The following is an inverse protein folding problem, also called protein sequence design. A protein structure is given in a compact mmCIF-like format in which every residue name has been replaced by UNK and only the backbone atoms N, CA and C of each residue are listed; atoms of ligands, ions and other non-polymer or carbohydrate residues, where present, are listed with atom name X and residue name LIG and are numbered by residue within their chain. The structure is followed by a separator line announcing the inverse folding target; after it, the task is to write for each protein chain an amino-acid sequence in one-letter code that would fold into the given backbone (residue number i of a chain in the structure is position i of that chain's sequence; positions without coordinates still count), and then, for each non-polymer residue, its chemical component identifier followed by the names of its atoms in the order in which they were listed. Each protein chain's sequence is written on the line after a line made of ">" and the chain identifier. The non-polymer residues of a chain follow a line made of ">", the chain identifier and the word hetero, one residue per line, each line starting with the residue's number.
data_IF_884693313023
#
_entry.id   IF_884693313023
#
_cell.length_a   1.000
_cell.length_b   1.000
_cell.length_c   1.000
_cell.angle_alpha   90.00
_cell.angle_beta   90.00
_cell.angle_gamma   90.00
#
_symmetry.space_group_name_H-M   'P 1'
#
loop_
_entity.id
_entity.type
_entity.pdbx_description
1 polymer ?
#
# COMPACT_ATOMS: atom_id res chain seq x y z
N UNK A 1 -23.67 8.23 -0.23
CA UNK A 1 -24.06 7.61 1.28
C UNK A 1 -25.43 6.89 1.48
N UNK A 2 -25.85 5.83 1.73
CA UNK A 2 -26.86 5.50 1.94
C UNK A 2 -27.57 5.07 3.19
N UNK A 3 -26.76 5.22 4.38
CA UNK A 3 -26.82 4.88 5.31
C UNK A 3 -26.84 5.89 5.75
N UNK A 4 -28.37 6.37 7.34
CA UNK A 4 -28.76 7.42 7.68
C UNK A 4 -27.59 7.95 8.82
N UNK A 5 -27.23 6.77 9.64
CA UNK A 5 -25.91 7.03 10.20
C UNK A 5 -24.39 7.63 9.80
N UNK A 6 -24.62 7.79 9.09
CA UNK A 6 -23.37 8.25 7.98
C UNK A 6 -23.24 9.72 7.99
N UNK A 7 -24.30 10.27 8.12
CA UNK A 7 -24.63 11.49 7.76
C UNK A 7 -23.94 12.41 8.89
N UNK A 8 -22.47 13.77 8.66
CA UNK A 8 -21.92 14.20 9.08
C UNK A 8 -20.80 13.43 9.81
N UNK A 9 -20.46 11.93 9.77
CA UNK A 9 -19.40 11.44 9.98
C UNK A 9 -18.63 11.50 8.55
N UNK A 10 -16.67 10.87 9.54
CA UNK A 10 -15.58 10.56 9.37
C UNK A 10 -15.49 9.43 9.38
N UNK A 11 -15.35 8.30 7.90
CA UNK A 11 -14.97 7.01 7.99
C UNK A 11 -13.14 7.43 7.37
N UNK A 12 -12.26 5.98 8.20
CA UNK A 12 -11.11 6.44 7.37
C UNK A 12 -11.02 4.67 6.08
N UNK A 13 -11.01 4.56 5.25
CA UNK A 13 -11.05 3.11 4.48
C UNK A 13 -9.58 2.74 4.33
N UNK A 14 -9.50 1.81 5.64
CA UNK A 14 -8.22 0.84 5.60
C UNK A 14 -8.76 -0.44 5.99
N UNK A 15 -8.11 -1.04 5.14
CA UNK A 15 -8.69 -2.59 5.17
C UNK A 15 -8.19 -3.71 5.94
N UNK A 16 -6.61 -3.19 7.04
CA UNK A 16 -6.13 -4.02 7.86
C UNK A 16 -4.86 -3.18 8.65
N UNK A 17 -3.89 -3.33 9.34
CA UNK A 17 -2.55 -2.97 9.83
C UNK A 17 -1.97 -2.45 8.84
N UNK A 18 -0.97 -1.31 8.74
CA UNK A 18 -0.19 -0.33 8.03
C UNK A 18 1.17 -1.46 7.26
N UNK A 19 1.19 -1.69 6.30
CA UNK A 19 2.39 -2.27 5.53
C UNK A 19 3.25 -1.76 5.11
N UNK A 20 4.36 -1.22 5.34
CA UNK A 20 5.87 -1.00 4.46
C UNK A 20 5.98 -1.36 3.23
N UNK A 21 6.35 -0.28 2.45
CA UNK A 21 6.69 -0.91 1.18
C UNK A 21 7.63 -2.07 0.72
N UNK A 22 8.71 -2.45 1.86
CA UNK A 22 9.53 -3.81 1.82
C UNK A 22 8.49 -4.76 2.09
N UNK A 23 7.47 -4.74 3.15
CA UNK A 23 6.52 -5.95 3.25
C UNK A 23 5.75 -5.90 1.86
N UNK A 24 5.43 -5.76 1.44
CA UNK A 24 4.44 -5.31 0.23
C UNK A 24 5.13 -6.21 -0.90
N UNK A 25 6.73 -5.59 -0.87
CA UNK A 25 7.70 -6.02 -2.18
C UNK A 25 8.11 -7.63 -1.66
N UNK A 26 8.39 -7.91 0.01
CA UNK A 26 8.11 -9.41 -0.02
C UNK A 26 6.71 -9.95 -0.31
N UNK A 27 5.91 -9.67 0.02
CA UNK A 27 4.78 -10.24 -0.40
C UNK A 27 4.39 -10.76 -1.47
N UNK A 28 4.99 -9.69 -2.52
CA UNK A 28 4.57 -10.04 -4.06
C UNK A 28 5.49 -10.72 -4.48
N UNK A 29 6.81 -11.29 -3.81
CA UNK A 29 7.97 -12.26 -4.72
C UNK A 29 7.60 -13.39 -3.59
N UNK A 30 6.82 -13.74 -2.96
CA UNK A 30 6.16 -14.95 -2.14
C UNK A 30 5.20 -15.52 -2.87
N UNK A 31 4.40 -14.62 -3.26
CA UNK A 31 3.19 -14.51 -3.92
C UNK A 31 2.76 -15.02 -5.32
N UNK A 32 4.00 -14.08 -6.48
CA UNK A 32 4.54 -14.28 -7.74
C UNK A 32 5.51 -14.86 -8.32
N UNK A 33 6.25 -15.27 -7.31
CA UNK A 33 7.24 -16.03 -7.89
C UNK A 33 8.09 -15.44 -8.99
N UNK A 34 8.47 -16.31 -9.45
CA UNK A 34 9.36 -15.17 -11.54
C UNK A 34 8.35 -14.55 -11.72
N UNK A 35 7.31 -14.27 -11.87
CA UNK A 35 6.68 -12.90 -11.86
C UNK A 35 7.09 -11.71 -11.26
N UNK A 36 7.94 -11.65 -10.37
CA UNK A 36 8.03 -10.70 -9.11
C UNK A 36 9.67 -10.64 -9.58
N UNK A 37 10.40 -11.09 -10.34
CA UNK A 37 12.08 -11.35 -10.92
C UNK A 37 12.61 -9.46 -10.33
N UNK A 38 11.80 -8.49 -10.76
CA UNK A 38 11.91 -7.00 -10.93
C UNK A 38 11.92 -6.83 -9.52
N UNK A 39 10.92 -7.16 -8.86
CA UNK A 39 10.56 -6.40 -7.01
C UNK A 39 11.52 -5.98 -6.29
N UNK A 40 12.10 -5.18 -5.73
CA UNK A 40 13.28 -5.07 -5.37
C UNK A 40 13.31 -6.05 -3.72
N UNK A 41 14.29 -6.31 -2.97
CA UNK A 41 14.48 -7.46 -1.89
C UNK A 41 14.85 -6.71 -1.02
N UNK A 42 15.65 -5.66 -1.41
CA UNK A 42 16.45 -5.08 0.15
C UNK A 42 15.71 -3.83 0.38
N UNK A 43 15.60 -3.15 1.28
CA UNK A 43 15.29 -1.99 2.30
C UNK A 43 16.79 -0.45 1.47
N UNK A 44 16.08 0.74 0.75
CA UNK A 44 17.18 1.05 0.33
C UNK A 44 17.31 2.19 2.26
N UNK A 45 18.81 2.34 2.32
CA UNK A 45 19.32 3.45 3.30
C UNK A 45 18.08 4.83 3.46
N UNK A 46 18.40 5.29 4.70
CA UNK A 46 17.40 6.39 4.68
C UNK A 46 18.61 7.79 3.62
N UNK A 47 19.46 7.63 3.90
CA UNK A 47 20.81 8.61 3.09
C UNK A 47 20.56 8.20 1.69
N UNK A 48 20.16 7.38 1.21
CA UNK A 48 20.30 7.35 0.06
C UNK A 48 19.36 8.21 -0.81
N UNK A 49 18.01 7.98 0.38
CA UNK A 49 16.41 8.30 -0.17
C UNK A 49 16.81 9.80 -0.18
N UNK A 50 17.21 10.30 0.79
CA UNK A 50 18.00 12.24 0.78
C UNK A 50 18.77 12.68 -0.54
N UNK A 51 19.47 11.34 -0.80
CA UNK A 51 20.00 11.43 -1.92
C UNK A 51 19.76 11.75 -3.32
N UNK A 52 18.87 10.78 -2.92
CA UNK A 52 18.17 11.10 -4.52
C UNK A 52 17.03 11.79 -4.60
N UNK A 53 16.86 12.34 -3.49
CA UNK A 53 15.91 13.31 -3.35
C UNK A 53 15.94 14.77 -4.08
N UNK A 54 17.48 14.95 -4.24
CA UNK A 54 17.81 16.24 -4.89
C UNK A 54 17.24 16.58 -6.22
N UNK A 55 17.32 14.65 -7.07
CA UNK A 55 17.12 15.40 -8.74
C UNK A 55 16.01 14.82 -8.94
N UNK A 56 14.99 13.54 -7.91
CA UNK A 56 14.12 13.44 -8.23
C UNK A 56 12.82 13.33 -7.86
N UNK A 57 11.77 14.08 -8.15
CA UNK A 57 11.06 14.47 -7.21
C UNK A 57 9.95 14.28 -6.74
N UNK A 58 9.70 12.75 -7.32
CA UNK A 58 9.35 11.58 -6.54
C UNK A 58 9.72 11.11 -4.97
N UNK A 59 10.85 11.20 -5.05
CA UNK A 59 11.87 10.82 -3.83
C UNK A 59 11.91 12.15 -2.80
N UNK A 60 11.35 13.29 -3.42
CA UNK A 60 11.85 14.31 -2.62
C UNK A 60 10.04 14.55 -2.11
N UNK A 61 9.26 13.98 -2.65
CA UNK A 61 7.45 13.91 -2.21
C UNK A 61 7.43 12.94 -1.06
N UNK A 62 8.26 11.95 -0.85
CA UNK A 62 8.65 10.51 0.14
C UNK A 62 9.44 11.20 0.88
N UNK A 63 9.95 12.22 1.25
CA UNK A 63 10.89 12.44 2.27
C UNK A 63 10.37 12.50 3.50
N UNK A 64 8.94 13.21 3.51
CA UNK A 64 8.76 13.93 4.36
C UNK A 64 7.55 12.78 5.39
N UNK A 65 7.49 11.16 4.26
CA UNK A 65 6.96 10.38 5.11
C UNK A 65 8.05 9.44 5.99
N UNK A 66 9.11 9.08 5.45
CA UNK A 66 9.96 8.46 5.98
C UNK A 66 10.12 8.49 6.90
N UNK A 67 10.14 7.11 7.58
CA UNK A 67 10.19 6.84 8.86
C UNK A 67 8.99 7.00 10.08
N UNK A 68 7.50 7.35 8.87
CA UNK A 68 6.68 7.57 9.74
C UNK A 68 5.71 6.62 9.32
N UNK A 69 5.26 5.99 10.43
CA UNK A 69 4.20 4.45 10.74
C UNK A 69 2.44 5.63 11.31
N UNK A 70 1.78 5.64 9.64
CA UNK A 70 0.51 5.67 10.74
C UNK A 70 -0.48 4.63 10.65
N UNK A 71 -0.39 4.51 11.84
CA UNK A 71 -1.63 3.39 12.30
C UNK A 71 -2.77 3.62 12.18
N UNK A 72 -4.01 3.61 11.91
CA UNK A 72 -5.45 3.78 11.48
C UNK A 72 -6.43 2.38 11.42
N UNK A 73 -7.64 3.00 12.27
CA UNK A 73 -8.42 1.47 11.93
C UNK A 73 -10.08 2.18 11.31
N UNK A 74 -10.63 1.18 10.82
CA UNK A 74 -11.86 1.23 9.78
C UNK A 74 -12.70 0.52 10.41
N UNK A 75 -12.67 0.31 12.66
CA UNK A 75 -13.16 0.11 13.49
C UNK A 75 -14.99 0.52 13.53
N UNK A 76 -14.80 2.02 12.84
CA UNK A 76 -15.85 2.81 13.09
C UNK A 76 -16.74 2.48 11.42
N UNK A 77 -16.36 2.36 10.62
CA UNK A 77 -16.99 1.73 9.45
C UNK A 77 -17.20 0.33 9.16
N UNK A 78 -16.66 -0.29 10.15
CA UNK A 78 -16.85 -1.80 9.94
C UNK A 78 -18.11 -2.34 10.74
N UNK A 79 -18.38 -1.21 11.75
CA UNK A 79 -19.13 -1.39 12.70
C UNK A 79 -20.51 -0.71 12.65
N UNK A 80 -20.58 0.67 12.12
CA UNK A 80 -21.68 1.37 11.71
C UNK A 80 -22.50 1.56 10.53
N UNK A 81 -21.42 1.10 9.61
CA UNK A 81 -21.76 0.77 8.30
C UNK A 81 -21.53 -0.79 7.39
N UNK A 82 -21.03 -1.83 8.45
CA UNK A 82 -21.03 -2.67 8.27
C UNK A 82 -20.01 -3.25 6.95
N UNK A 83 -18.90 -2.21 6.77
CA UNK A 83 -17.96 -2.58 6.09
C UNK A 83 -17.36 -3.50 5.84
N UNK A 84 -17.05 -4.55 4.73
CA UNK A 84 -15.98 -5.36 5.09
C UNK A 84 -15.06 -5.50 3.63
N UNK A 85 -14.08 -4.78 4.32
CA UNK A 85 -12.65 -4.78 3.35
C UNK A 85 -12.01 -5.75 3.06
N UNK A 86 -11.57 -6.22 1.92
CA UNK A 86 -10.78 -7.34 1.33
C UNK A 86 -9.39 -7.14 2.24
N UNK A 87 -8.67 -8.70 2.28
CA UNK A 87 -7.54 -8.03 2.61
C UNK A 87 -6.41 -7.66 1.90
N UNK A 88 -5.26 -7.27 2.52
CA UNK A 88 -4.31 -6.54 2.59
C UNK A 88 -3.68 -7.15 1.19
N UNK A 89 -3.45 -8.33 1.24
CA UNK A 89 -2.41 -9.25 0.74
C UNK A 89 -3.50 -9.93 -0.18
N UNK A 90 -4.55 -10.05 -0.30
CA UNK A 90 -5.19 -10.40 -1.63
C UNK A 90 -5.17 -8.94 -2.41
N UNK A 91 -5.90 -8.09 -2.07
CA UNK A 91 -5.67 -7.00 -2.42
C UNK A 91 -4.59 -7.03 -3.37
N UNK A 92 -3.23 -6.09 -2.60
CA UNK A 92 -1.43 -6.59 -3.64
C UNK A 92 -1.60 -7.38 -4.52
N UNK A 93 -2.03 -8.86 -4.05
CA UNK A 93 -1.60 -9.48 -5.33
C UNK A 93 -2.58 -9.48 -6.58
N UNK A 94 -4.23 -9.32 -6.47
CA UNK A 94 -5.29 -9.13 -7.79
C UNK A 94 -4.67 -7.84 -8.28
N UNK A 95 -4.09 -6.71 -7.64
CA UNK A 95 -3.45 -5.51 -8.04
C UNK A 95 -2.43 -6.17 -8.79
N UNK A 96 -1.17 -6.15 -8.81
CA UNK A 96 -0.11 -7.23 -9.39
C UNK A 96 -0.65 -7.69 -10.57
N UNK A 97 -1.46 -8.68 -10.48
CA UNK A 97 -2.10 -9.63 -11.20
C UNK A 97 -2.56 -8.93 -12.48
N UNK A 98 -3.33 -8.42 -12.19
CA UNK A 98 -4.18 -6.98 -13.04
C UNK A 98 -2.91 -6.61 -14.23
N UNK A 99 -2.36 -5.92 -13.45
CA UNK A 99 -1.17 -5.38 -14.02
C UNK A 99 -0.43 -5.81 -14.75
N UNK A 100 0.05 -7.48 -14.39
CA UNK A 100 0.50 -7.83 -14.98
C UNK A 100 -0.57 -8.26 -16.57
N UNK A 101 -2.00 -8.78 -16.78
CA UNK A 101 -2.00 -9.34 -17.29
C UNK A 101 -2.51 -8.33 -18.61
N UNK A 102 -2.37 -6.89 -17.59
CA UNK A 102 -2.70 -6.07 -18.98
C UNK A 102 -0.92 -5.54 -19.68
N UNK A 103 -0.51 -5.94 -19.30
CA UNK A 103 1.04 -5.46 -20.08
C UNK A 103 1.50 -4.40 -19.77
N UNK A 104 1.11 -3.89 -18.55
CA UNK A 104 1.50 -2.66 -18.13
C UNK A 104 2.96 -2.54 -16.83
N UNK A 105 3.00 -3.68 -16.58
CA UNK A 105 4.37 -4.15 -16.07
C UNK A 105 5.30 -4.82 -16.51
N UNK A 106 6.44 -4.93 -16.49
CA UNK A 106 7.54 -5.74 -16.74
C UNK A 106 7.65 -6.61 -15.83
N UNK A 107 7.60 -8.17 -16.02
CA UNK A 107 8.23 -9.14 -14.95
C UNK A 107 9.35 -9.24 -14.84
#
# INVERSE_FOLDING_TARGET
>A
MTSPKAKGERFLAVAGETMSVLQVARLLRNKLGSKARRVPRFQAPDWMMRLAARRNPLARAALPLLGKVRRSTSAKAQNLLGWKPRGNAEMIVATAESLIRLGLVKT
#
